data_IF_500122417003
#
_entry.id   IF_500122417003
#
_cell.length_a   1.000
_cell.length_b   1.000
_cell.length_c   1.000
_cell.angle_alpha   90.00
_cell.angle_beta   90.00
_cell.angle_gamma   90.00
#
_symmetry.space_group_name_H-M   'P 1'
#
loop_
_entity.id
_entity.type
_entity.pdbx_description
1 polymer ?
#
# COMPACT_ATOMS: atom_id res chain seq x y z
N UNK A 1 55.45 -30.49 21.77
CA UNK A 1 54.58 -30.61 21.27
C UNK A 1 53.24 -30.15 21.56
N UNK A 2 53.03 -30.05 22.89
CA UNK A 2 51.60 -29.70 23.31
C UNK A 2 51.25 -28.89 23.06
N UNK A 3 52.01 -27.64 23.77
CA UNK A 3 51.32 -25.89 23.63
C UNK A 3 51.03 -26.03 22.60
N UNK A 4 51.55 -25.92 21.41
CA UNK A 4 50.75 -25.47 20.72
C UNK A 4 49.92 -26.25 19.84
N UNK A 5 49.66 -27.31 20.16
CA UNK A 5 48.07 -28.00 20.18
C UNK A 5 47.34 -26.89 21.02
N UNK A 6 47.36 -26.90 22.46
CA UNK A 6 46.52 -25.94 23.40
C UNK A 6 46.34 -24.79 22.90
N UNK A 7 47.43 -24.24 21.79
CA UNK A 7 47.07 -22.46 21.61
C UNK A 7 46.12 -22.34 20.56
N UNK A 8 46.36 -23.75 19.44
CA UNK A 8 45.57 -23.87 18.14
C UNK A 8 43.58 -24.16 18.68
N UNK A 9 43.76 -25.07 19.90
CA UNK A 9 42.42 -24.86 20.10
C UNK A 9 41.82 -23.73 20.64
N UNK A 10 42.80 -23.32 21.26
CA UNK A 10 42.44 -21.86 21.84
C UNK A 10 41.70 -20.46 20.86
N UNK A 11 42.27 -21.31 20.15
CA UNK A 11 41.85 -19.70 18.98
C UNK A 11 41.01 -20.22 18.17
N UNK A 12 41.06 -21.73 17.65
CA UNK A 12 39.36 -22.34 17.52
C UNK A 12 38.50 -21.82 18.03
N UNK A 13 38.35 -22.14 19.60
CA UNK A 13 37.26 -22.01 20.47
C UNK A 13 36.95 -20.15 20.23
N UNK A 14 37.70 -19.05 20.06
CA UNK A 14 37.54 -18.20 20.31
C UNK A 14 37.00 -17.68 19.25
N UNK A 15 37.22 -18.06 17.96
CA UNK A 15 36.59 -18.07 16.64
C UNK A 15 35.30 -18.63 16.43
N UNK A 16 35.27 -19.87 16.74
CA UNK A 16 33.58 -20.40 16.97
C UNK A 16 32.76 -19.68 17.68
N UNK A 17 33.30 -18.95 19.26
CA UNK A 17 32.74 -17.79 19.66
C UNK A 17 32.30 -16.71 18.98
N UNK A 18 33.41 -16.11 18.50
CA UNK A 18 33.14 -15.04 17.45
C UNK A 18 31.92 -14.95 16.79
N UNK A 19 32.36 -16.72 16.00
CA UNK A 19 31.53 -16.48 14.39
C UNK A 19 30.04 -16.49 14.83
N UNK A 20 29.61 -17.20 16.11
CA UNK A 20 28.36 -17.47 16.63
C UNK A 20 27.80 -16.55 17.50
N UNK A 21 28.44 -15.47 18.12
CA UNK A 21 27.83 -14.13 18.16
C UNK A 21 28.04 -13.39 17.01
N UNK A 22 28.17 -13.24 15.91
CA UNK A 22 27.86 -12.47 14.91
C UNK A 22 26.70 -13.10 14.14
N UNK A 23 26.56 -14.58 13.82
CA UNK A 23 25.40 -15.12 13.48
C UNK A 23 24.16 -14.89 14.14
N UNK A 24 24.15 -14.93 15.56
CA UNK A 24 23.02 -14.47 16.47
C UNK A 24 22.53 -13.05 16.21
N UNK A 25 23.80 -11.97 16.40
CA UNK A 25 23.34 -10.57 15.53
C UNK A 25 22.58 -10.74 14.31
N UNK A 26 23.06 -11.47 13.20
CA UNK A 26 22.61 -11.56 11.60
C UNK A 26 20.90 -11.64 12.24
N UNK A 27 21.01 -12.88 13.10
CA UNK A 27 19.52 -13.69 13.07
C UNK A 27 18.55 -12.41 13.91
N UNK A 28 19.10 -11.52 15.08
CA UNK A 28 18.11 -10.78 15.91
C UNK A 28 17.61 -9.26 15.23
N UNK A 29 18.85 -9.25 13.79
CA UNK A 29 17.64 -8.25 12.63
C UNK A 29 17.27 -8.92 11.94
N UNK A 30 17.29 -9.77 11.08
CA UNK A 30 16.46 -10.68 10.44
C UNK A 30 14.55 -10.63 11.00
N UNK A 31 15.18 -11.40 12.20
CA UNK A 31 13.78 -11.64 13.38
C UNK A 31 13.20 -9.84 13.42
N UNK A 32 14.15 -8.84 13.56
CA UNK A 32 13.17 -7.96 14.08
C UNK A 32 12.90 -7.07 12.81
N UNK A 33 13.25 -7.11 11.65
CA UNK A 33 12.80 -7.08 10.36
C UNK A 33 11.62 -7.42 9.76
N UNK A 34 11.52 -9.01 9.82
CA UNK A 34 9.90 -9.93 9.94
C UNK A 34 8.81 -9.40 10.73
N UNK A 35 9.21 -9.47 12.27
CA UNK A 35 8.33 -8.83 12.99
C UNK A 35 7.73 -7.89 13.09
N UNK A 36 8.78 -6.41 12.42
CA UNK A 36 8.20 -5.31 12.00
C UNK A 36 7.32 -4.76 11.17
N UNK A 37 7.56 -6.06 10.11
CA UNK A 37 6.74 -5.90 8.62
C UNK A 37 5.37 -6.77 8.87
N UNK A 38 5.78 -8.28 10.04
CA UNK A 38 4.63 -8.80 10.49
C UNK A 38 3.57 -7.58 11.02
N UNK A 39 3.97 -7.05 12.15
CA UNK A 39 3.05 -5.60 12.51
C UNK A 39 2.68 -4.51 12.09
N UNK A 40 3.46 -4.27 10.94
CA UNK A 40 2.74 -3.21 9.91
C UNK A 40 1.57 -3.67 8.94
N UNK A 41 1.69 -5.05 8.78
CA UNK A 41 1.14 -5.70 7.60
C UNK A 41 -0.02 -6.40 8.61
N UNK A 42 -0.31 -6.62 9.64
CA UNK A 42 -1.36 -6.73 10.50
C UNK A 42 -2.15 -5.40 10.71
N UNK A 43 -1.50 -4.37 10.96
CA UNK A 43 -2.48 -3.20 10.95
C UNK A 43 -2.64 -2.70 9.81
N UNK A 44 -2.45 -2.57 8.89
CA UNK A 44 -2.70 -2.13 7.53
C UNK A 44 -4.05 -3.34 7.08
N UNK A 45 -4.00 -4.51 7.31
CA UNK A 45 -5.01 -5.70 7.03
C UNK A 45 -6.24 -5.41 8.33
N UNK A 46 -5.98 -4.80 9.54
CA UNK A 46 -6.99 -4.19 10.14
C UNK A 46 -7.87 -3.27 9.75
N UNK A 47 -7.15 -1.99 9.12
CA UNK A 47 -7.90 -0.81 8.76
C UNK A 47 -8.94 -1.19 7.60
N UNK A 48 -7.83 -2.54 6.59
CA UNK A 48 -8.77 -2.76 5.17
C UNK A 48 -9.65 -3.47 6.00
N UNK A 49 -10.03 -4.12 6.63
CA UNK A 49 -11.23 -4.71 7.33
C UNK A 49 -12.12 -3.97 7.77
N UNK A 50 -11.49 -3.19 8.64
CA UNK A 50 -12.28 -2.25 9.17
C UNK A 50 -13.47 -1.15 8.20
N UNK A 51 -12.35 -0.62 6.79
CA UNK A 51 -13.21 0.20 6.06
C UNK A 51 -14.16 -0.70 5.46
N UNK A 52 -14.05 -2.33 5.32
CA UNK A 52 -14.96 -2.99 4.53
C UNK A 52 -16.52 -2.79 5.48
N UNK A 53 -16.29 -3.17 6.86
CA UNK A 53 -17.37 -3.18 7.92
C UNK A 53 -17.66 -1.37 7.44
N UNK A 54 -16.82 -0.93 7.72
CA UNK A 54 -17.99 0.88 7.38
C UNK A 54 -18.91 0.84 6.44
N UNK A 55 -18.21 0.28 5.09
CA UNK A 55 -18.54 0.51 3.75
C UNK A 55 -19.95 -0.24 3.57
N UNK A 56 -19.79 -1.15 4.60
CA UNK A 56 -21.06 -2.04 4.84
C UNK A 56 -22.54 -2.62 3.52
N UNK A 57 -23.56 -2.35 3.59
CA UNK A 57 -24.55 -3.18 2.46
C UNK A 57 -24.62 -1.76 1.86
N UNK A 58 -24.73 -0.47 1.93
CA UNK A 58 -24.72 0.59 0.78
C UNK A 58 -23.83 0.84 0.58
N UNK A 59 -22.58 0.45 0.45
CA UNK A 59 -21.36 0.86 -0.36
C UNK A 59 -21.57 1.01 -2.17
N UNK A 60 -22.21 0.18 -2.87
CA UNK A 60 -23.00 -0.08 -3.91
C UNK A 60 -23.87 1.30 -4.91
N UNK A 61 -24.94 1.28 -3.67
CA UNK A 61 -26.15 3.02 -4.06
C UNK A 61 -24.79 3.90 -3.58
N UNK A 62 -24.23 3.94 -2.60
CA UNK A 62 -23.16 5.00 -2.27
C UNK A 62 -21.54 5.35 -3.36
N UNK A 63 -21.31 4.37 -3.98
CA UNK A 63 -20.71 4.21 -5.23
C UNK A 63 -20.75 4.08 -6.20
N UNK A 64 -22.24 4.35 -6.90
CA UNK A 64 -22.68 4.66 -7.92
C UNK A 64 -23.22 6.03 -8.01
N UNK A 65 -23.92 6.78 -7.21
CA UNK A 65 -23.82 8.29 -6.80
C UNK A 65 -22.85 8.76 -6.60
N UNK A 66 -21.44 8.91 -6.30
CA UNK A 66 -20.33 9.19 -6.02
C UNK A 66 -19.78 9.06 -7.45
N UNK A 67 -20.11 8.52 -8.53
CA UNK A 67 -19.63 8.43 -9.68
C UNK A 67 -20.73 9.49 -10.39
N UNK A 68 -22.21 9.54 -10.72
CA UNK A 68 -23.18 10.20 -10.78
C UNK A 68 -23.24 11.59 -10.91
N UNK A 69 -23.55 11.85 -9.18
CA UNK A 69 -23.55 12.67 -8.42
C UNK A 69 -22.71 13.36 -7.31
N UNK A 70 -21.64 13.43 -7.45
CA UNK A 70 -20.84 13.35 -6.63
C UNK A 70 -20.89 14.81 -5.11
N UNK A 71 -21.34 15.79 -5.88
CA UNK A 71 -21.96 16.88 -5.33
C UNK A 71 -23.15 16.56 -4.06
N UNK A 72 -23.28 16.14 -4.25
CA UNK A 72 -24.85 15.41 -4.16
C UNK A 72 -24.49 14.35 -2.80
N UNK A 73 -23.69 13.99 -2.21
CA UNK A 73 -23.14 13.13 -0.97
C UNK A 73 -23.48 13.74 0.20
N UNK A 74 -24.17 13.23 1.26
CA UNK A 74 -24.18 13.67 2.19
C UNK A 74 -22.75 13.11 2.97
N UNK A 75 -22.70 13.95 4.08
CA UNK A 75 -21.34 13.17 4.75
C UNK A 75 -21.38 11.81 5.32
N UNK A 76 -22.29 11.19 5.62
CA UNK A 76 -22.62 9.61 5.92
C UNK A 76 -22.37 8.86 4.57
N UNK A 77 -22.34 9.40 3.60
CA UNK A 77 -22.08 8.81 2.26
C UNK A 77 -20.53 9.01 1.80
N UNK A 78 -20.14 10.61 2.12
CA UNK A 78 -18.92 10.59 2.12
C UNK A 78 -17.46 10.09 2.78
N UNK A 79 -17.98 9.44 3.92
CA UNK A 79 -17.42 8.67 5.09
C UNK A 79 -17.46 6.89 4.77
N UNK A 80 -18.36 6.66 4.10
CA UNK A 80 -18.50 5.11 3.14
C UNK A 80 -17.28 5.13 1.79
N UNK A 81 -17.63 6.48 1.17
CA UNK A 81 -16.33 6.88 -0.53
C UNK A 81 -14.63 6.89 -0.11
N UNK A 82 -15.26 7.32 1.36
CA UNK A 82 -14.10 7.50 2.11
C UNK A 82 -13.03 6.08 2.39
N UNK A 83 -13.73 5.63 3.34
CA UNK A 83 -13.41 4.11 3.07
C UNK A 83 -12.98 3.29 2.22
N UNK A 84 -13.62 3.97 0.98
CA UNK A 84 -13.03 2.95 -0.35
C UNK A 84 -12.22 3.49 -0.90
N UNK A 85 -12.26 4.78 -0.80
CA UNK A 85 -10.64 5.49 -1.02
C UNK A 85 -9.47 5.64 -0.32
N UNK A 86 -9.62 5.08 1.02
CA UNK A 86 -8.69 5.61 1.63
C UNK A 86 -8.11 3.87 2.01
N UNK A 87 -8.49 2.89 1.93
CA UNK A 87 -8.13 1.32 1.65
C UNK A 87 -6.97 1.15 0.86
N UNK A 88 -7.31 1.17 -0.42
CA UNK A 88 -5.70 1.24 -1.29
C UNK A 88 -4.68 1.70 -1.10
N UNK A 89 -5.35 3.30 -0.63
CA UNK A 89 -3.52 3.67 0.13
C UNK A 89 -3.12 2.70 1.14
N UNK A 90 -3.75 3.02 2.17
CA UNK A 90 -2.88 1.81 3.13
C UNK A 90 -2.55 0.56 2.59
N UNK A 91 -3.44 -0.02 1.82
CA UNK A 91 -2.21 -1.26 1.15
C UNK A 91 -1.45 -0.87 0.49
N UNK A 92 -0.91 0.21 -0.08
CA UNK A 92 0.33 0.65 -1.42
C UNK A 92 1.12 1.21 -0.45
N UNK A 93 0.95 1.79 0.86
CA UNK A 93 1.80 1.89 2.22
C UNK A 93 2.37 0.75 2.61
N UNK A 94 1.60 -0.46 3.00
CA UNK A 94 2.01 -1.74 3.11
C UNK A 94 3.23 -2.21 1.95
N UNK A 95 2.47 -2.50 1.05
CA UNK A 95 3.52 -2.90 0.62
C UNK A 95 4.60 -2.38 0.07
N UNK A 96 4.64 -1.10 0.11
CA UNK A 96 6.22 -0.26 0.23
C UNK A 96 7.03 -0.21 0.99
N UNK A 97 6.55 -0.18 2.64
CA UNK A 97 7.60 -0.47 3.44
C UNK A 97 8.05 -2.56 3.62
N UNK A 98 7.10 -3.16 2.96
CA UNK A 98 7.39 -4.68 2.74
C UNK A 98 8.66 -4.75 2.02
N UNK A 99 8.69 -3.56 0.73
CA UNK A 99 9.58 -4.15 -0.76
C UNK A 99 10.84 -2.82 0.47
N UNK A 100 10.70 -1.97 1.25
CA UNK A 100 11.82 -1.19 1.87
C UNK A 100 12.34 -2.35 2.73
N UNK A 101 11.87 -3.08 3.41
CA UNK A 101 12.63 -4.33 3.76
C UNK A 101 12.84 -5.57 3.61
N UNK A 102 13.27 -5.59 1.95
CA UNK A 102 13.46 -6.71 0.93
C UNK A 102 12.12 -8.03 1.06
N UNK A 103 11.14 -7.83 1.47
CA UNK A 103 10.22 -9.42 1.69
C UNK A 103 9.29 -9.19 0.21
N UNK A 104 9.46 -8.35 -0.15
CA UNK A 104 8.43 -8.05 -1.44
C UNK A 104 9.38 -7.20 -2.86
N UNK A 105 9.59 -7.47 -4.05
CA UNK A 105 10.23 -6.81 -5.10
C UNK A 105 9.96 -5.37 -5.05
N UNK A 106 10.97 -4.09 -5.30
CA UNK A 106 10.15 -2.89 -5.12
C UNK A 106 9.35 -2.91 -6.56
N UNK A 107 9.37 -3.54 -8.03
CA UNK A 107 8.31 -3.14 -8.88
C UNK A 107 6.92 -3.21 -8.48
N UNK A 108 6.53 -4.42 -7.73
CA UNK A 108 5.69 -4.88 -6.98
C UNK A 108 4.51 -3.71 -6.38
N UNK A 109 5.00 -2.83 -5.21
CA UNK A 109 4.23 -2.02 -5.25
C UNK A 109 3.95 -0.76 -6.14
N UNK A 110 4.71 -0.61 -7.42
CA UNK A 110 4.58 0.38 -7.68
C UNK A 110 3.50 -0.55 -8.81
N UNK A 111 3.57 -1.35 -9.76
CA UNK A 111 2.36 -2.21 -10.22
C UNK A 111 1.22 -2.01 -9.85
N UNK A 112 1.36 -2.34 -8.49
CA UNK A 112 -0.46 -2.44 -7.80
C UNK A 112 -0.45 -0.48 -7.71
N UNK A 113 0.08 0.23 -7.59
CA UNK A 113 -0.49 1.47 -7.74
C UNK A 113 -0.87 1.81 -9.45
N UNK A 114 0.18 1.17 -10.08
CA UNK A 114 -0.26 1.52 -11.68
C UNK A 114 -2.05 0.92 -12.01
N UNK A 115 -2.30 -0.14 -11.28
CA UNK A 115 -3.30 -0.91 -11.60
C UNK A 115 -4.54 0.13 -11.03
N UNK A 116 -4.14 0.44 -9.48
CA UNK A 116 -5.45 0.80 -8.80
C UNK A 116 -5.63 2.38 -8.37
N UNK A 117 -4.51 3.07 -8.66
CA UNK A 117 -5.23 4.55 -8.61
C UNK A 117 -5.41 5.28 -8.98
N UNK A 118 -5.67 5.51 -10.51
CA UNK A 118 -6.67 6.13 -11.78
C UNK A 118 -8.23 4.75 -11.14
N UNK A 119 -8.40 3.58 -10.47
CA UNK A 119 -9.43 3.54 -10.52
C UNK A 119 -10.34 3.69 -9.31
N UNK A 120 -9.23 3.70 -8.00
CA UNK A 120 -9.88 5.01 -6.94
C UNK A 120 -9.76 6.12 -6.77
N UNK A 121 -9.11 6.92 -7.29
CA UNK A 121 -8.56 7.98 -7.15
C UNK A 121 -8.86 8.79 -8.48
N UNK A 122 -9.25 8.30 -9.57
CA UNK A 122 -9.65 8.73 -11.11
C UNK A 122 -10.97 9.56 -11.57
N UNK A 123 -11.78 8.90 -10.15
CA UNK A 123 -13.00 9.82 -10.34
C UNK A 123 -12.95 11.54 -9.94
N UNK A 124 -14.60 11.98 -10.31
CA UNK A 124 -14.49 13.21 -9.33
C UNK A 124 -14.40 13.68 -8.02
N UNK A 125 -14.85 12.53 -7.49
CA UNK A 125 -14.76 12.44 -5.74
C UNK A 125 -13.27 11.52 -5.36
N UNK A 126 -12.83 11.26 -5.93
CA UNK A 126 -11.89 10.42 -5.84
C UNK A 126 -10.47 11.25 -5.74
N UNK A 127 -10.37 12.38 -6.58
CA UNK A 127 -10.08 13.19 -7.31
C UNK A 127 -9.31 14.10 -6.18
N UNK A 128 -10.86 14.49 -5.98
CA UNK A 128 -10.83 16.01 -4.69
C UNK A 128 -10.53 15.45 -3.27
N UNK A 129 -10.89 13.75 -2.97
CA UNK A 129 -10.69 13.33 -1.81
C UNK A 129 -8.79 13.35 -1.68
N UNK A 130 -8.03 12.99 -2.90
CA UNK A 130 -6.71 12.99 -2.77
C UNK A 130 -6.26 14.58 -2.75
N UNK A 131 -6.78 15.50 -3.40
CA UNK A 131 -6.16 16.70 -3.32
C UNK A 131 -6.69 17.40 -2.00
N UNK A 132 -7.27 17.36 -1.51
CA UNK A 132 -8.01 17.32 0.16
C UNK A 132 -7.23 16.67 1.11
N UNK A 133 -6.53 15.40 0.85
CA UNK A 133 -6.48 14.76 2.21
C UNK A 133 -4.59 14.59 1.97
N UNK A 134 -4.47 14.42 0.65
CA UNK A 134 -2.65 14.38 0.58
C UNK A 134 -2.31 15.04 0.93
N UNK A 135 -1.99 16.32 0.96
CA UNK A 135 -0.96 17.44 1.30
C UNK A 135 -1.49 17.22 2.93
N UNK A 136 -2.17 16.94 3.49
CA UNK A 136 -2.29 17.51 4.78
C UNK A 136 -1.35 15.50 5.83
N UNK A 137 -1.06 14.65 5.13
CA UNK A 137 0.04 13.62 5.06
C UNK A 137 1.15 13.91 5.38
N UNK A 138 1.68 13.47 6.01
CA UNK A 138 3.17 13.53 6.40
C UNK A 138 4.11 12.25 6.05
N UNK A 139 5.07 12.99 5.26
CA UNK A 139 6.21 11.92 4.21
C UNK A 139 6.12 10.31 5.01
N UNK A 140 5.92 10.52 6.53
CA UNK A 140 6.51 9.81 7.41
C UNK A 140 5.02 8.64 7.27
N UNK A 141 3.59 9.05 7.14
CA UNK A 141 2.73 8.73 6.57
C UNK A 141 2.89 7.96 5.26
N UNK A 142 2.56 8.98 4.98
CA UNK A 142 2.44 8.65 3.22
C UNK A 142 3.96 8.74 2.46
N UNK A 143 4.53 8.01 2.08
CA UNK A 143 6.20 8.49 1.53
C UNK A 143 6.01 9.05 0.27
N UNK A 144 6.69 9.66 -0.23
CA UNK A 144 6.98 10.67 -0.89
C UNK A 144 7.25 9.97 -2.61
N UNK A 145 7.69 8.69 -2.49
CA UNK A 145 7.54 7.97 -3.28
C UNK A 145 6.80 7.79 -3.85
N UNK A 146 5.80 6.89 -2.96
CA UNK A 146 4.31 6.52 -3.01
C UNK A 146 3.48 7.64 -4.09
N UNK A 147 3.35 8.91 -2.83
CA UNK A 147 2.56 9.94 -3.44
C UNK A 147 2.94 10.57 -4.72
N UNK A 148 4.38 10.56 -5.03
CA UNK A 148 5.00 11.29 -6.54
C UNK A 148 4.25 10.37 -7.72
N UNK A 149 4.37 8.44 -7.35
CA UNK A 149 3.88 7.49 -8.39
C UNK A 149 2.11 7.95 -8.86
N UNK A 150 1.46 7.88 -7.47
CA UNK A 150 -0.07 8.21 -7.52
C UNK A 150 -0.38 9.45 -8.16
N UNK A 151 0.39 10.51 -8.09
CA UNK A 151 0.41 11.56 -9.04
C UNK A 151 0.75 11.63 -10.38
N UNK A 152 1.68 10.46 -10.60
CA UNK A 152 1.96 10.53 -12.11
C UNK A 152 0.83 9.65 -12.97
N UNK A 153 0.33 8.79 -12.04
CA UNK A 153 -0.86 8.07 -12.90
C UNK A 153 -2.10 8.99 -12.83
N UNK A 154 -2.60 10.08 -11.65
CA UNK A 154 -3.70 10.46 -11.94
C UNK A 154 -3.91 11.82 -12.32
N UNK A 155 -2.13 12.10 -12.75
CA UNK A 155 -2.13 13.58 -13.52
C UNK A 155 -1.29 13.50 -14.98
N UNK A 156 -1.29 12.02 -15.54
CA UNK A 156 -0.90 11.56 -16.73
C UNK A 156 -1.69 12.55 -17.74
N UNK A 157 -1.10 12.90 -18.92
CA UNK A 157 -1.42 13.61 -19.99
C UNK A 157 -2.52 12.69 -20.51
N UNK A 158 -2.90 11.50 -20.26
CA UNK A 158 -3.55 11.11 -21.40
C UNK A 158 -4.98 10.30 -20.59
N UNK A 159 -4.89 11.05 -19.46
CA UNK A 159 -6.16 10.78 -18.82
C UNK A 159 -6.94 12.32 -18.71
N UNK A 160 -8.38 12.37 -19.15
CA UNK A 160 -8.45 13.90 -18.92
C UNK A 160 -9.42 14.19 -17.37
N UNK A 161 -8.25 15.52 -17.02
CA UNK A 161 -8.68 15.72 -15.41
C UNK A 161 -10.11 15.58 -15.01
N UNK A 162 -10.77 15.59 -14.99
CA UNK A 162 -12.47 15.62 -15.24
C UNK A 162 -13.21 14.39 -15.63
N UNK A 163 -11.98 13.03 -16.57
CA UNK A 163 -13.01 12.16 -16.61
C UNK A 163 -13.31 11.21 -15.49
N UNK A 164 -14.59 10.58 -15.35
CA UNK A 164 -14.95 9.76 -14.65
C UNK A 164 -14.59 8.26 -14.89
N UNK A 165 -13.04 8.10 -14.66
CA UNK A 165 -12.29 6.97 -15.19
C UNK A 165 -13.32 5.61 -15.11
N UNK A 166 -13.84 5.37 -13.11
CA UNK A 166 -14.09 4.04 -13.05
C UNK A 166 -15.79 4.30 -13.57
N UNK A 167 -16.48 5.09 -13.54
CA UNK A 167 -17.72 5.33 -14.38
C UNK A 167 -17.37 4.57 -16.09
N UNK A 168 -16.18 5.44 -16.61
CA UNK A 168 -15.96 5.04 -17.99
C UNK A 168 -15.63 3.91 -17.98
N UNK A 169 -14.86 2.84 -17.23
CA UNK A 169 -14.47 1.88 -16.98
C UNK A 169 -15.80 0.58 -17.13
N UNK A 170 -16.66 0.87 -16.75
CA UNK A 170 -17.81 0.00 -16.35
C UNK A 170 -18.74 0.07 -18.31
N UNK A 171 -18.64 1.40 -18.19
CA UNK A 171 -19.39 1.87 -19.91
C UNK A 171 -18.63 0.84 -20.85
N UNK A 172 -16.89 0.69 -20.85
CA UNK A 172 -16.23 0.11 -21.83
C UNK A 172 -16.73 -1.75 -21.50
N UNK A 173 -16.58 -1.82 -20.47
CA UNK A 173 -17.77 -3.35 -20.04
C UNK A 173 -18.44 -3.61 -20.80
N UNK A 174 -19.49 -2.66 -20.42
CA UNK A 174 -21.08 -2.93 -21.07
C UNK A 174 -20.79 -2.71 -22.56
N UNK A 175 -19.82 -1.97 -23.13
CA UNK A 175 -19.66 -1.90 -24.69
C UNK A 175 -18.59 -3.21 -25.44
N UNK A 176 -18.17 -3.54 -24.07
CA UNK A 176 -17.04 -5.09 -25.04
C UNK A 176 -17.80 -6.43 -24.91
N UNK A 177 -19.02 -6.57 -24.24
CA UNK A 177 -20.30 -7.34 -23.87
C UNK A 177 -21.14 -7.87 -25.17
N UNK A 178 -20.57 -8.36 -25.84
CA UNK A 178 -21.36 -8.55 -27.49
C UNK A 178 -22.84 -9.07 -27.50
N UNK A 179 -23.60 -8.40 -28.01
CA UNK A 179 -25.10 -8.64 -28.12
C UNK A 179 -25.09 -10.31 -29.19
N UNK A 180 -25.60 -11.38 -27.82
CA UNK A 180 -25.72 -12.41 -28.52
C UNK A 180 -27.12 -12.46 -29.35
#
# INVERSE_FOLDING_TARGET
MNNQISTRWVIATNIGVLVGLISVIFQLIEDRNLLRVSLTNDYYSSYIQADTIFAGENLPAVFEKAHVDPKNLSISEMRIMEAQTFSPINRWINLYRMSEAGIVDDKFWKTQIDLDATFYLGSPYGRAYWEVSSPLWSSDFLPDAIRKRVEERLYDENIQPNSNYTKNYYEDIKNAISEN
#
